data_IF_866902454821
#
_entry.id   IF_866902454821
#
_cell.length_a   1.000
_cell.length_b   1.000
_cell.length_c   1.000
_cell.angle_alpha   90.00
_cell.angle_beta   90.00
_cell.angle_gamma   90.00
#
_symmetry.space_group_name_H-M   'P 1'
#
loop_
_entity.id
_entity.type
_entity.pdbx_description
1 polymer ?
#
# COMPACT_ATOMS: atom_id res chain seq x y z
N UNK A 1 -13.29 -0.49 -29.68
CA UNK A 1 -13.45 -0.10 -28.33
C UNK A 1 -12.80 -0.89 -27.62
N UNK A 2 -12.92 -2.29 -27.64
CA UNK A 2 -12.25 -2.75 -26.55
C UNK A 2 -11.04 -3.54 -26.57
N UNK A 3 -10.04 -3.25 -27.84
CA UNK A 3 -8.89 -3.41 -28.25
C UNK A 3 -7.99 -2.23 -27.50
N UNK A 4 -8.74 -1.50 -27.35
CA UNK A 4 -8.03 0.22 -27.08
C UNK A 4 -8.44 0.37 -25.73
N UNK A 5 -9.50 -0.09 -24.91
CA UNK A 5 -9.33 -0.16 -23.90
C UNK A 5 -8.68 -0.96 -22.56
N UNK A 6 -8.13 -2.21 -23.56
CA UNK A 6 -6.99 -3.53 -22.81
C UNK A 6 -6.01 -2.77 -23.20
N UNK A 7 -5.51 -2.60 -23.91
CA UNK A 7 -4.14 -1.22 -24.55
C UNK A 7 -3.80 -0.41 -23.35
N UNK A 8 -4.77 0.26 -22.76
CA UNK A 8 -4.62 1.27 -21.84
C UNK A 8 -4.45 1.06 -20.38
N UNK A 9 -4.83 -0.61 -20.23
CA UNK A 9 -4.87 -1.17 -18.99
C UNK A 9 -3.81 -1.83 -18.36
N UNK A 10 -3.29 -2.92 -19.93
CA UNK A 10 -1.85 -3.09 -19.95
C UNK A 10 -0.87 -2.09 -19.71
N UNK A 11 -0.86 -0.75 -20.34
CA UNK A 11 0.10 -0.21 -20.13
C UNK A 11 -0.06 1.34 -18.73
N UNK A 12 -1.09 0.70 -17.92
CA UNK A 12 -1.10 1.72 -16.77
C UNK A 12 -0.32 1.48 -15.77
N UNK A 13 -0.04 2.63 -14.99
CA UNK A 13 0.86 2.26 -13.52
C UNK A 13 -0.34 1.49 -12.61
N UNK A 14 -1.25 0.89 -12.76
CA UNK A 14 -1.96 -0.08 -11.69
C UNK A 14 -1.23 -1.69 -12.01
N UNK A 15 -0.57 -1.69 -13.27
CA UNK A 15 -0.49 -3.19 -13.90
C UNK A 15 0.87 -3.60 -12.36
N UNK A 16 1.77 -2.45 -11.92
CA UNK A 16 2.53 -2.76 -10.90
C UNK A 16 1.86 -2.75 -9.79
N UNK A 17 0.94 -2.58 -9.47
CA UNK A 17 0.42 -3.32 -7.85
C UNK A 17 0.04 -4.55 -7.97
N UNK A 18 -0.27 -5.38 -9.50
CA UNK A 18 -0.12 -6.88 -9.31
C UNK A 18 0.58 -7.90 -8.61
N UNK A 19 1.94 -7.32 -8.36
CA UNK A 19 3.21 -8.00 -7.39
C UNK A 19 2.83 -8.04 -6.46
N UNK A 20 2.38 -6.76 -5.64
CA UNK A 20 1.84 -6.71 -4.34
C UNK A 20 0.84 -7.65 -4.06
N UNK A 21 -0.63 -7.69 -5.04
CA UNK A 21 -1.64 -7.98 -4.71
C UNK A 21 -1.48 -9.29 -4.97
N UNK A 22 -0.30 -10.11 -5.52
CA UNK A 22 -0.42 -11.71 -5.56
C UNK A 22 0.59 -11.82 -3.94
N UNK A 23 1.67 -11.27 -3.46
CA UNK A 23 2.36 -11.30 -2.45
C UNK A 23 1.55 -11.16 -1.15
N UNK A 24 0.48 -10.62 -1.05
CA UNK A 24 -0.46 -10.01 -0.08
C UNK A 24 -1.14 -11.37 0.09
N UNK A 25 -1.95 -11.95 -1.72
CA UNK A 25 -2.68 -13.18 -1.34
C UNK A 25 -2.06 -14.78 -1.09
N UNK A 26 -1.04 -14.66 -1.49
CA UNK A 26 0.27 -15.44 -1.31
C UNK A 26 0.51 -16.14 0.47
N UNK A 27 1.09 -14.68 0.84
CA UNK A 27 1.07 -14.55 2.44
C UNK A 27 0.45 -14.20 3.59
N UNK A 28 -0.53 -13.44 3.23
CA UNK A 28 -1.69 -13.22 4.54
C UNK A 28 -1.96 -14.05 5.50
N UNK A 29 -2.12 -15.06 4.98
CA UNK A 29 -2.40 -16.32 5.89
C UNK A 29 -1.29 -17.18 6.63
N UNK A 30 -0.09 -16.54 6.22
CA UNK A 30 1.05 -16.89 7.02
C UNK A 30 1.27 -15.83 8.21
N UNK A 31 1.05 -14.41 8.20
CA UNK A 31 0.93 -13.71 8.92
C UNK A 31 0.66 -14.03 10.77
N UNK A 32 1.47 -13.10 11.73
CA UNK A 32 0.54 -13.22 12.54
C UNK A 32 -0.95 -13.42 13.34
N UNK A 33 -1.64 -13.95 14.04
CA UNK A 33 -2.81 -14.47 13.98
C UNK A 33 -3.61 -12.69 14.34
N UNK A 34 -2.60 -11.48 14.80
CA UNK A 34 -3.48 -10.35 14.55
C UNK A 34 -3.51 -9.39 13.00
N UNK A 35 -3.17 -9.97 12.22
CA UNK A 35 -3.35 -9.51 10.99
C UNK A 35 -4.11 -10.60 10.75
N UNK A 36 -4.90 -11.51 11.05
CA UNK A 36 -6.44 -11.99 10.61
C UNK A 36 -7.54 -11.49 10.68
N UNK A 37 -8.65 -11.42 9.42
CA UNK A 37 -9.50 -10.45 9.23
C UNK A 37 -10.33 -10.13 10.24
N UNK A 38 -10.55 -11.45 11.07
CA UNK A 38 -11.35 -11.50 12.15
C UNK A 38 -10.78 -10.39 13.38
N UNK A 39 -9.56 -10.23 13.76
CA UNK A 39 -8.91 -9.81 14.68
C UNK A 39 -8.63 -8.19 14.16
N UNK A 40 -7.90 -8.15 13.01
CA UNK A 40 -7.68 -6.85 12.61
C UNK A 40 -8.67 -6.22 12.57
N UNK A 41 -10.05 -6.22 12.20
CA UNK A 41 -11.30 -5.75 12.20
C UNK A 41 -11.27 -5.48 13.76
N UNK A 42 -11.37 -5.87 14.39
CA UNK A 42 -12.61 -6.63 15.76
C UNK A 42 -12.47 -4.98 16.76
N UNK A 43 -13.20 -4.72 16.83
CA UNK A 43 -13.29 -3.31 17.47
C UNK A 43 -12.79 -2.26 17.04
N UNK A 44 -12.97 -2.10 15.79
CA UNK A 44 -12.19 -0.66 15.10
C UNK A 44 -13.47 0.80 15.00
N UNK A 45 -13.42 2.15 14.85
CA UNK A 45 -14.30 2.43 15.15
C UNK A 45 -14.86 2.57 13.41
N UNK A 46 -16.07 2.72 13.43
CA UNK A 46 -16.73 2.54 12.00
C UNK A 46 -15.91 3.79 10.73
N UNK A 47 -15.68 5.08 11.51
CA UNK A 47 -15.58 6.04 10.80
C UNK A 47 -13.68 5.89 10.49
N UNK A 48 -13.16 5.36 10.97
CA UNK A 48 -11.78 4.82 10.68
C UNK A 48 -12.00 3.62 9.63
N UNK A 49 -13.00 2.16 9.87
CA UNK A 49 -12.83 1.29 8.81
C UNK A 49 -13.36 1.74 7.58
N UNK A 50 -14.66 2.75 7.26
CA UNK A 50 -15.14 3.09 6.31
C UNK A 50 -13.60 4.44 5.84
N UNK A 51 -13.06 4.98 6.44
CA UNK A 51 -12.23 5.73 5.66
C UNK A 51 -10.51 5.28 5.03
N UNK A 52 -10.29 4.27 6.24
CA UNK A 52 -9.33 3.40 5.16
C UNK A 52 -9.71 2.73 4.17
N UNK A 53 -10.85 1.78 4.41
CA UNK A 53 -11.46 1.34 3.13
C UNK A 53 -11.67 1.66 1.81
N UNK A 54 -11.83 3.10 2.07
CA UNK A 54 -12.66 4.04 1.34
C UNK A 54 -11.57 4.64 0.32
N UNK A 55 -10.88 4.96 1.29
CA UNK A 55 -8.71 5.75 0.66
C UNK A 55 -8.08 4.86 -0.02
N UNK A 56 -8.08 3.39 0.56
CA UNK A 56 -7.44 1.98 -0.18
C UNK A 56 -8.12 1.73 -1.40
N UNK A 57 -9.49 1.48 -1.70
CA UNK A 57 -10.23 1.72 -2.83
C UNK A 57 -9.41 2.99 -4.17
N UNK A 58 -9.40 4.00 -3.49
CA UNK A 58 -9.14 5.45 -3.86
C UNK A 58 -7.64 5.11 -4.56
N UNK A 59 -6.40 4.57 -4.00
CA UNK A 59 -5.65 4.43 -3.91
C UNK A 59 -5.11 3.41 -4.79
N UNK A 60 -5.96 2.24 -4.81
CA UNK A 60 -5.25 0.93 -5.62
C UNK A 60 -6.38 0.95 -6.98
N UNK A 61 -7.48 1.86 -7.38
CA UNK A 61 -7.97 2.26 -8.45
C UNK A 61 -7.42 3.46 -9.35
N UNK A 62 -7.01 4.16 -8.52
CA UNK A 62 -6.49 5.52 -9.57
C UNK A 62 -5.70 5.31 -10.55
N UNK A 63 -4.47 4.36 -10.33
CA UNK A 63 -2.99 3.93 -11.01
C UNK A 63 -4.13 2.84 -12.08
N UNK A 64 -4.96 2.35 -12.28
CA UNK A 64 -5.03 1.68 -13.56
C UNK A 64 -5.84 3.01 -14.73
N UNK A 65 -5.78 3.88 -13.69
CA UNK A 65 -6.41 5.29 -15.10
C UNK A 65 -5.05 6.61 -15.38
N UNK A 66 -4.21 5.72 -14.39
CA UNK A 66 -2.52 6.69 -14.78
C UNK A 66 -1.98 5.78 -15.79
N UNK A 67 -1.14 6.64 -17.10
CA UNK A 67 -0.54 5.78 -18.15
C UNK A 67 0.75 5.53 -17.28
N UNK A 68 1.55 4.29 -17.70
CA UNK A 68 2.78 3.97 -17.52
C UNK A 68 3.62 4.95 -18.19
N UNK A 69 4.25 5.53 -17.99
CA UNK A 69 4.86 6.75 -19.07
C UNK A 69 7.02 6.64 -18.43
N UNK A 70 7.64 6.51 -19.32
CA UNK A 70 9.04 6.84 -18.66
C UNK A 70 10.21 7.79 -19.44
N UNK A 71 8.93 8.68 -19.86
CA UNK A 71 9.28 9.83 -20.44
C UNK A 71 10.23 10.89 -19.90
N UNK A 72 9.73 11.37 -18.75
CA UNK A 72 10.68 12.33 -18.23
C UNK A 72 12.06 11.61 -16.70
N UNK A 73 12.06 12.30 -16.31
CA UNK A 73 13.22 12.07 -15.70
C UNK A 73 12.51 11.88 -14.22
N UNK A 74 11.65 12.41 -13.73
CA UNK A 74 10.53 12.46 -12.41
C UNK A 74 9.60 11.04 -11.95
N UNK A 75 9.72 10.23 -13.82
CA UNK A 75 9.08 9.48 -14.26
C UNK A 75 9.85 8.18 -13.76
N UNK A 76 10.97 8.58 -14.25
CA UNK A 76 12.14 7.40 -14.21
C UNK A 76 12.54 7.09 -12.42
N UNK A 77 12.53 8.15 -12.32
CA UNK A 77 13.27 8.37 -10.50
C UNK A 77 11.53 7.60 -9.69
N UNK A 78 9.90 8.06 -10.26
CA UNK A 78 9.34 7.75 -9.51
C UNK A 78 9.39 6.16 -9.36
N UNK A 79 9.73 5.26 -10.64
CA UNK A 79 9.22 4.22 -10.79
C UNK A 79 10.52 3.26 -9.81
N UNK A 80 11.74 3.76 -10.02
CA UNK A 80 13.13 3.33 -9.18
C UNK A 80 12.71 3.69 -7.76
N UNK A 81 11.76 4.05 -7.04
CA UNK A 81 11.12 4.28 -6.12
C UNK A 81 10.41 3.04 -5.82
N UNK A 82 9.41 2.89 -6.47
CA UNK A 82 8.47 2.33 -6.32
C UNK A 82 9.03 0.85 -6.60
N UNK A 83 10.13 0.60 -7.22
CA UNK A 83 10.27 -1.01 -7.12
C UNK A 83 10.93 -0.78 -6.18
N UNK A 84 12.09 -0.15 -5.66
CA UNK A 84 12.87 -0.26 -3.97
C UNK A 84 11.36 -0.50 -3.15
N UNK A 85 10.50 0.68 -2.80
CA UNK A 85 9.52 0.12 -2.35
C UNK A 85 9.21 -0.99 -1.74
N UNK A 86 9.08 -1.35 -3.10
CA UNK A 86 7.66 -2.84 -2.99
C UNK A 86 9.07 -3.54 -2.75
N UNK A 87 10.09 -3.36 -2.88
CA UNK A 87 11.16 -4.68 -1.73
C UNK A 87 10.77 -4.46 -0.47
N UNK A 88 11.42 -3.22 -0.20
CA UNK A 88 11.27 -2.97 1.33
C UNK A 88 10.00 -3.52 1.85
N UNK A 89 8.79 -3.17 1.38
CA UNK A 89 7.48 -3.65 1.73
C UNK A 89 7.32 -5.15 1.85
N UNK A 90 7.78 -6.11 0.55
CA UNK A 90 8.03 -7.85 0.54
C UNK A 90 8.84 -8.18 2.05
N UNK A 91 10.11 -7.41 1.88
CA UNK A 91 10.91 -7.39 3.11
C UNK A 91 10.25 -6.90 4.72
N UNK A 92 9.43 -6.23 4.89
CA UNK A 92 8.80 -5.41 6.10
C UNK A 92 7.79 -6.79 6.20
N UNK A 93 7.46 -8.20 5.70
CA UNK A 93 6.50 -9.17 5.89
C UNK A 93 7.61 -10.49 6.73
N UNK A 94 8.32 -10.54 5.95
CA UNK A 94 9.72 -11.94 6.39
C UNK A 94 9.93 -11.73 8.05
N UNK A 95 10.21 -10.69 8.22
CA UNK A 95 10.24 -10.82 10.04
C UNK A 95 8.89 -11.55 10.84
N UNK A 96 7.87 -11.00 10.60
CA UNK A 96 6.75 -11.10 11.00
C UNK A 96 6.43 -12.59 10.94
N UNK A 97 6.75 -13.34 9.47
CA UNK A 97 6.25 -14.42 9.27
C UNK A 97 7.28 -15.83 9.80
N UNK A 98 8.68 -15.38 9.83
CA UNK A 98 9.63 -16.35 10.10
C UNK A 98 9.86 -16.47 11.31
N UNK A 99 9.97 -14.93 12.10
CA UNK A 99 10.29 -14.93 13.56
C UNK A 99 9.01 -13.96 14.30
N UNK A 100 7.71 -14.25 14.20
CA UNK A 100 7.05 -13.66 14.71
C UNK A 100 6.86 -12.93 16.59
N UNK A 101 7.96 -13.82 16.94
CA UNK A 101 8.24 -13.67 18.51
C UNK A 101 9.58 -12.78 18.69
N UNK A 102 10.27 -12.75 17.76
CA UNK A 102 11.59 -11.71 17.84
C UNK A 102 11.69 -10.33 17.92
N UNK A 103 12.68 -9.53 19.03
CA UNK A 103 12.18 -8.50 19.43
C UNK A 103 12.00 -7.24 17.94
N UNK A 104 12.11 -7.63 16.91
CA UNK A 104 11.57 -6.58 15.76
C UNK A 104 10.48 -6.65 16.31
N UNK A 105 9.70 -7.72 15.51
CA UNK A 105 8.29 -8.71 14.95
C UNK A 105 7.38 -8.00 16.34
N UNK A 106 8.51 -7.68 17.74
CA UNK A 106 7.26 -7.48 19.08
C UNK A 106 7.41 -5.74 19.07
N UNK A 107 8.27 -5.31 18.84
CA UNK A 107 8.59 -3.68 17.94
C UNK A 107 7.16 -3.03 17.65
N UNK A 108 7.06 -2.22 18.41
CA UNK A 108 6.04 -1.20 17.13
C UNK A 108 6.22 -0.72 16.05
N UNK A 109 7.43 -0.81 15.71
CA UNK A 109 8.12 -0.51 14.43
C UNK A 109 8.41 -1.72 13.30
N UNK A 110 8.62 -2.76 13.44
CA UNK A 110 8.80 -4.18 13.32
C UNK A 110 7.34 -4.67 13.06
N UNK A 111 6.33 -4.34 13.33
CA UNK A 111 4.87 -4.84 13.71
C UNK A 111 4.18 -3.75 12.86
N UNK A 112 4.48 -3.06 12.74
CA UNK A 112 3.83 -1.57 11.88
C UNK A 112 4.42 -1.67 10.46
N UNK A 113 5.22 -2.48 10.08
CA UNK A 113 6.14 -2.24 9.10
C UNK A 113 5.58 -2.19 7.88
N UNK A 114 4.53 -3.31 7.94
CA UNK A 114 3.83 -3.62 6.49
C UNK A 114 2.79 -2.76 6.23
N UNK A 115 2.57 -1.93 7.01
CA UNK A 115 1.77 -0.94 7.16
C UNK A 115 2.30 0.70 7.01
N UNK A 116 3.34 1.00 7.08
CA UNK A 116 3.60 2.14 6.61
C UNK A 116 5.16 2.45 5.69
N UNK A 117 5.62 0.91 5.52
CA UNK A 117 6.22 0.84 4.73
C UNK A 117 5.55 1.19 3.03
N UNK A 118 4.33 0.73 2.48
CA UNK A 118 3.81 1.22 1.69
C UNK A 118 3.90 3.13 1.11
N UNK A 119 4.46 3.85 2.25
CA UNK A 119 4.52 5.04 1.96
C UNK A 119 5.38 4.76 0.67
N UNK A 120 6.41 4.37 0.61
CA UNK A 120 7.60 4.27 -0.26
C UNK A 120 7.27 4.05 -1.84
N UNK A 121 6.25 3.03 -2.12
CA UNK A 121 5.51 2.62 -3.08
C UNK A 121 4.69 3.57 -3.42
N UNK A 122 3.80 3.98 -2.68
CA UNK A 122 3.26 4.80 -3.27
C UNK A 122 3.24 6.08 -3.78
N UNK A 123 4.76 6.87 -2.77
CA UNK A 123 5.24 7.85 -3.04
C UNK A 123 5.95 8.08 -4.79
N UNK A 124 6.31 6.72 -5.39
CA UNK A 124 6.76 6.30 -6.63
C UNK A 124 5.76 6.26 -7.19
N UNK A 125 4.70 5.71 -7.11
CA UNK A 125 3.01 5.93 -7.91
C UNK A 125 3.04 7.33 -8.19
N UNK A 126 3.30 8.09 -7.19
CA UNK A 126 2.64 9.43 -7.26
C UNK A 126 3.53 10.53 -8.22
N UNK A 127 5.01 10.13 -8.08
CA UNK A 127 6.29 10.77 -8.98
C UNK A 127 5.77 10.37 -10.32
N UNK A 128 5.76 8.99 -10.47
CA UNK A 128 5.10 8.04 -11.93
C UNK A 128 3.95 9.00 -12.34
N UNK A 129 2.70 8.81 -12.02
CA UNK A 129 2.01 9.27 -12.02
C UNK A 129 0.97 10.79 -12.34
N UNK A 130 1.75 11.43 -13.19
CA UNK A 130 1.46 12.91 -13.67
C UNK A 130 0.18 13.29 -14.46
N UNK A 131 -0.61 12.03 -14.68
CA UNK A 131 -1.49 12.79 -15.48
C UNK A 131 -2.52 11.56 -15.65
N UNK A 132 -3.69 11.61 -16.28
CA UNK A 132 -4.74 10.30 -16.46
C UNK A 132 -5.13 10.18 -17.76
N UNK A 133 -5.41 9.41 -18.21
CA UNK A 133 -5.70 9.09 -19.71
C UNK A 133 -6.59 10.25 -20.40
N UNK A 134 -7.24 10.18 -19.76
CA UNK A 134 -8.75 11.23 -20.04
C UNK A 134 -8.87 12.91 -19.68
N UNK A 135 -7.98 13.28 -18.36
CA UNK A 135 -8.18 14.01 -17.64
C UNK A 135 -6.66 14.96 -17.15
N UNK A 136 -6.63 16.27 -17.85
CA UNK A 136 -6.01 17.43 -17.37
C UNK A 136 -6.10 17.92 -16.53
N UNK A 137 -6.88 17.63 -15.66
CA UNK A 137 -7.31 18.40 -14.52
C UNK A 137 -6.16 18.21 -13.36
N UNK A 138 -5.90 16.24 -13.11
CA UNK A 138 -5.30 15.85 -12.27
C UNK A 138 -3.57 15.98 -12.16
N UNK A 139 -3.39 16.38 -11.25
CA UNK A 139 -1.91 16.86 -10.68
C UNK A 139 -1.27 15.05 -9.77
N UNK A 140 -0.25 14.91 -10.02
CA UNK A 140 0.77 14.02 -9.29
C UNK A 140 0.11 13.95 -7.56
N UNK A 141 0.12 15.11 -6.65
CA UNK A 141 -0.19 15.68 -5.38
C UNK A 141 -1.64 14.79 -5.21
N UNK A 142 -2.72 15.03 -6.23
CA UNK A 142 -3.92 14.53 -5.73
C UNK A 142 -3.68 13.09 -5.07
N UNK A 143 -2.97 12.11 -6.05
CA UNK A 143 -2.80 10.62 -5.33
C UNK A 143 -1.39 10.48 -4.48
N UNK A 144 -0.79 11.37 -3.88
CA UNK A 144 -0.06 12.05 -2.54
C UNK A 144 -0.85 11.95 -1.35
N UNK A 145 -2.11 13.06 -1.93
CA UNK A 145 -2.66 13.35 -1.13
C UNK A 145 -4.03 12.08 -0.50
N UNK A 146 -4.60 11.47 -1.45
CA UNK A 146 -5.45 10.07 -1.26
C UNK A 146 -4.31 8.97 -0.75
N UNK A 147 -3.15 8.83 -1.26
CA UNK A 147 -1.95 7.85 -0.45
C UNK A 147 -2.07 8.27 1.10
N UNK A 148 -1.34 9.67 1.34
CA UNK A 148 -1.47 10.45 2.81
C UNK A 148 -2.46 10.10 3.24
N UNK A 149 -3.79 10.17 3.44
CA UNK A 149 -5.17 9.75 4.22
C UNK A 149 -5.28 8.23 4.40
N UNK A 150 -4.98 7.97 3.45
CA UNK A 150 -5.01 5.96 3.09
C UNK A 150 -3.93 5.58 3.80
N UNK A 151 -2.40 5.53 3.87
CA UNK A 151 -1.18 5.38 5.33
C UNK A 151 -1.72 6.33 6.18
N UNK A 152 -2.29 7.51 6.53
CA UNK A 152 -2.65 7.85 8.07
C UNK A 152 -3.73 7.37 8.93
N UNK A 153 -4.82 6.71 8.09
CA UNK A 153 -5.85 5.47 8.57
C UNK A 153 -5.28 4.33 8.80
N UNK A 154 -4.28 3.29 7.84
CA UNK A 154 -3.82 2.28 8.10
C UNK A 154 -3.17 2.03 8.86
N UNK A 155 -1.54 3.20 9.05
CA UNK A 155 -0.99 3.13 9.99
C UNK A 155 -1.80 3.16 11.87
N UNK A 156 -3.11 3.84 11.32
CA UNK A 156 -3.41 4.58 12.85
C UNK A 156 -4.77 3.34 13.45
N UNK A 157 -5.20 2.60 13.17
CA UNK A 157 -5.45 1.48 12.41
C UNK A 157 -4.44 0.18 12.93
N UNK A 158 -3.12 -0.06 12.49
CA UNK A 158 -2.59 -0.94 12.84
C UNK A 158 -1.88 -1.09 14.55
N UNK A 159 -1.73 0.86 14.34
CA UNK A 159 -1.50 1.02 15.79
C UNK A 159 -2.48 0.17 16.68
N UNK A 160 -4.03 0.67 16.49
CA UNK A 160 -4.32 0.02 17.71
C UNK A 160 -5.04 -1.48 17.51
N UNK A 161 -4.41 -1.79 16.70
CA UNK A 161 -4.03 -3.57 16.67
C UNK A 161 -3.10 -3.81 16.92
N UNK A 162 -1.83 -3.10 17.13
CA UNK A 162 -0.52 -3.29 18.16
C UNK A 162 -0.63 -3.42 19.20
N UNK A 163 -1.21 -2.18 19.70
CA UNK A 163 -1.70 -1.95 21.00
C UNK A 163 -2.51 -3.25 21.85
N UNK A 164 -3.48 -3.76 21.32
CA UNK A 164 -4.20 -5.10 22.04
C UNK A 164 -3.89 -6.37 21.98
N UNK A 165 -2.58 -6.43 20.96
CA UNK A 165 -2.16 -7.87 20.30
C UNK A 165 -0.95 -8.24 21.29
N UNK A 166 -0.28 -6.77 21.44
CA UNK A 166 1.44 -6.92 21.88
C UNK A 166 1.48 -5.87 23.35
N UNK A 167 1.00 -6.97 24.53
CA UNK A 167 1.04 -6.15 25.65
C UNK A 167 2.04 -5.97 26.19
N UNK A 168 2.27 -4.56 27.00
CA UNK A 168 3.12 -4.06 27.28
C UNK A 168 3.91 -4.18 28.08
N UNK A 169 5.22 -4.89 27.81
CA UNK A 169 6.18 -5.59 28.70
C UNK A 169 6.80 -7.13 27.74
N UNK A 170 6.46 -7.16 26.56
CA UNK A 170 6.92 -8.07 25.44
C UNK A 170 8.25 -7.89 25.16
#
# INVERSE_FOLDING_TARGET
>A
MVVHTLLRFASSLGILLVPALAWNLALAEHLPPAFSRTVFWSGIPTWLAITENASRTLVLALPFFMPLEVTTLMQRRGLAVFAVGTLVYFASWLPLILSPSSAWSTSAAGFLAPAYTPALWLFGLALAGRRLFWGHFYRWWFYLAAAGLFLSAHIFHAGIVYVRAVPAGA
#
